data_IF_828184181352
#
_entry.id   IF_828184181352
#
_cell.length_a   1.000
_cell.length_b   1.000
_cell.length_c   1.000
_cell.angle_alpha   90.00
_cell.angle_beta   90.00
_cell.angle_gamma   90.00
#
_symmetry.space_group_name_H-M   'P 1'
#
loop_
_entity.id
_entity.type
_entity.pdbx_description
1 polymer ?
#
# COMPACT_ATOMS: atom_id res chain seq x y z
N UNK A 1 4.93 -8.76 -26.36
CA UNK A 1 5.63 -7.96 -27.02
C UNK A 1 7.30 -8.01 -26.84
N UNK A 2 7.75 -8.09 -27.79
CA UNK A 2 9.54 -7.91 -27.84
C UNK A 2 9.80 -6.45 -27.84
N UNK A 3 11.02 -6.87 -27.53
CA UNK A 3 12.00 -5.19 -27.82
C UNK A 3 11.78 -4.42 -29.06
N UNK A 4 12.18 -5.43 -30.16
CA UNK A 4 11.81 -4.27 -31.40
C UNK A 4 10.53 -4.40 -32.16
N UNK A 5 9.41 -4.90 -31.77
CA UNK A 5 7.92 -4.24 -31.11
C UNK A 5 7.77 -3.16 -30.44
N UNK A 6 8.73 -2.95 -29.41
CA UNK A 6 8.24 -1.54 -28.62
C UNK A 6 9.09 -0.87 -28.47
N UNK A 7 10.42 -0.94 -29.33
CA UNK A 7 11.00 0.14 -29.96
C UNK A 7 10.72 0.74 -30.94
N UNK A 8 9.62 0.27 -32.09
CA UNK A 8 8.82 0.57 -33.49
C UNK A 8 7.87 1.02 -32.75
N UNK A 9 6.86 0.92 -32.07
CA UNK A 9 5.97 1.60 -31.11
C UNK A 9 6.31 3.07 -30.46
N UNK A 10 7.56 2.97 -30.25
CA UNK A 10 7.98 4.47 -29.46
C UNK A 10 8.87 5.14 -30.47
N UNK A 11 9.19 4.68 -31.65
CA UNK A 11 9.48 5.07 -33.14
C UNK A 11 11.52 5.44 -32.23
N UNK A 12 11.80 4.70 -31.71
CA UNK A 12 13.42 4.70 -30.64
C UNK A 12 14.50 4.44 -31.07
N UNK A 13 14.53 4.02 -32.90
CA UNK A 13 15.41 3.97 -33.67
C UNK A 13 15.51 5.22 -34.36
N UNK A 14 14.83 6.28 -34.42
CA UNK A 14 15.03 7.85 -34.75
C UNK A 14 15.15 8.84 -33.88
N UNK A 15 16.92 9.18 -33.29
CA UNK A 15 17.21 10.04 -32.28
C UNK A 15 16.10 11.45 -32.47
N UNK A 16 15.84 11.72 -33.59
CA UNK A 16 14.94 13.12 -33.81
C UNK A 16 13.33 12.67 -33.85
N UNK A 17 12.94 11.37 -33.32
CA UNK A 17 11.36 11.67 -32.43
C UNK A 17 11.30 12.47 -31.81
N UNK A 18 9.87 12.89 -32.12
CA UNK A 18 9.47 13.91 -31.13
C UNK A 18 8.63 12.92 -30.25
N UNK A 19 8.04 12.19 -30.75
CA UNK A 19 7.36 11.26 -30.00
C UNK A 19 8.14 10.05 -28.78
N UNK A 20 8.96 9.64 -29.41
CA UNK A 20 10.32 9.01 -28.27
C UNK A 20 10.44 10.45 -27.38
N UNK A 21 10.91 11.35 -27.47
CA UNK A 21 11.34 12.36 -26.53
C UNK A 21 10.11 12.78 -25.39
N UNK A 22 8.86 12.81 -26.19
CA UNK A 22 7.47 13.21 -25.63
C UNK A 22 7.23 11.59 -24.06
N UNK A 23 7.06 10.57 -24.99
CA UNK A 23 7.03 9.45 -24.31
C UNK A 23 8.03 9.57 -23.18
N UNK A 24 9.40 9.93 -22.97
CA UNK A 24 10.77 9.30 -22.13
C UNK A 24 10.60 10.60 -21.07
N UNK A 25 9.70 12.28 -21.02
CA UNK A 25 9.31 13.39 -20.68
C UNK A 25 8.15 12.36 -19.71
N UNK A 26 7.28 11.90 -20.43
CA UNK A 26 5.88 11.85 -19.99
C UNK A 26 6.35 10.56 -18.97
N UNK A 27 7.19 9.47 -19.13
CA UNK A 27 7.30 8.30 -18.08
C UNK A 27 8.75 8.90 -16.91
N UNK A 28 9.17 9.81 -17.11
CA UNK A 28 10.27 10.63 -16.19
C UNK A 28 9.25 11.39 -15.40
N UNK A 29 8.41 12.08 -15.77
CA UNK A 29 7.15 12.80 -14.82
C UNK A 29 6.12 12.23 -14.50
N UNK A 30 5.66 11.17 -15.01
CA UNK A 30 4.59 10.38 -13.90
C UNK A 30 5.52 9.27 -13.02
N UNK A 31 6.69 9.01 -13.48
CA UNK A 31 7.87 8.15 -12.13
C UNK A 31 7.95 9.12 -11.26
N UNK A 32 8.39 10.33 -10.97
CA UNK A 32 8.24 11.89 -9.85
C UNK A 32 6.86 11.23 -9.02
N UNK A 33 5.95 11.94 -10.42
CA UNK A 33 4.37 12.00 -9.52
C UNK A 33 4.23 10.38 -8.59
N UNK A 34 4.55 9.61 -9.05
CA UNK A 34 4.05 7.91 -8.49
C UNK A 34 5.26 7.78 -6.92
N UNK A 35 6.22 8.18 -7.50
CA UNK A 35 6.73 7.73 -5.58
C UNK A 35 6.18 9.26 -5.01
N UNK A 36 5.61 10.70 -5.04
CA UNK A 36 4.68 11.20 -4.36
C UNK A 36 3.61 11.03 -3.79
N UNK A 37 3.00 10.28 -4.72
CA UNK A 37 1.41 9.77 -4.52
C UNK A 37 1.68 8.64 -3.37
N UNK A 38 3.10 7.54 -3.56
CA UNK A 38 3.54 6.68 -2.60
C UNK A 38 3.01 6.92 -1.09
N UNK A 39 4.17 8.30 -1.15
CA UNK A 39 4.07 9.31 0.56
C UNK A 39 2.63 9.44 0.71
N UNK A 40 1.73 10.12 -0.20
CA UNK A 40 0.97 10.95 0.36
C UNK A 40 -0.13 9.78 0.65
N UNK A 41 -0.29 8.82 -0.16
CA UNK A 41 -1.08 7.44 0.39
C UNK A 41 -0.35 7.32 1.84
N UNK A 42 0.71 6.61 2.07
CA UNK A 42 1.35 6.50 3.06
C UNK A 42 0.59 6.99 4.17
N UNK A 43 1.11 8.46 4.16
CA UNK A 43 0.53 9.77 5.66
C UNK A 43 -0.69 9.48 5.64
N UNK A 44 -1.54 9.35 4.61
CA UNK A 44 -3.09 9.19 4.74
C UNK A 44 -3.86 7.66 6.03
N UNK A 45 -2.83 6.78 5.50
CA UNK A 45 -3.01 5.61 6.64
C UNK A 45 -2.04 5.77 7.11
N UNK A 46 -1.31 5.76 7.90
CA UNK A 46 -0.48 6.21 9.30
C UNK A 46 -0.90 7.47 9.96
N UNK A 47 -2.34 8.21 9.15
CA UNK A 47 -2.91 9.17 10.34
C UNK A 47 -4.04 8.45 10.81
N UNK A 48 -4.80 7.52 10.15
CA UNK A 48 -6.02 6.73 10.28
C UNK A 48 -5.43 5.48 11.64
N UNK A 49 -3.85 4.57 11.10
CA UNK A 49 -3.72 3.85 12.17
C UNK A 49 -3.11 4.23 13.72
N UNK A 50 -2.61 6.01 13.69
CA UNK A 50 -2.05 6.39 14.77
C UNK A 50 -4.04 6.80 15.44
N UNK A 51 -4.91 7.25 15.12
CA UNK A 51 -6.12 6.93 15.91
C UNK A 51 -6.48 5.75 15.91
N UNK A 52 -6.61 4.75 15.39
CA UNK A 52 -6.89 3.60 15.76
C UNK A 52 -6.24 2.88 17.04
N UNK A 53 -4.94 3.47 17.04
CA UNK A 53 -4.25 3.00 18.33
C UNK A 53 -4.42 3.68 19.51
N UNK A 54 -4.22 5.03 19.65
CA UNK A 54 -4.86 6.20 20.92
C UNK A 54 -6.24 5.45 21.50
N UNK A 55 -7.19 5.37 20.27
CA UNK A 55 -8.49 4.85 20.78
C UNK A 55 -8.90 3.33 21.42
N UNK A 56 -7.59 2.47 20.89
CA UNK A 56 -7.12 1.64 21.04
C UNK A 56 -6.67 1.45 23.08
N UNK A 57 -5.89 2.25 22.89
CA UNK A 57 -5.12 2.52 24.42
C UNK A 57 -5.79 3.25 25.20
N UNK A 58 -6.62 4.49 24.70
CA UNK A 58 -7.45 4.79 25.49
C UNK A 58 -9.04 4.84 26.01
N UNK A 59 -9.05 3.51 25.31
CA UNK A 59 -10.42 2.32 25.43
C UNK A 59 -10.15 1.81 27.13
N UNK A 60 -8.37 0.92 26.90
CA UNK A 60 -8.14 -0.28 27.25
C UNK A 60 -7.77 0.48 29.04
N UNK A 61 -7.25 1.61 28.71
CA UNK A 61 -6.64 2.54 30.28
C UNK A 61 -8.14 2.98 30.75
N UNK A 62 -8.74 2.79 30.14
CA UNK A 62 -10.23 3.62 30.84
C UNK A 62 -10.97 2.55 32.17
N UNK A 63 -11.39 2.97 33.10
CA UNK A 63 -12.30 2.10 34.25
C UNK A 63 -13.65 2.51 34.06
N UNK A 64 -14.01 2.75 33.54
CA UNK A 64 -15.07 3.31 33.73
C UNK A 64 -15.88 2.71 32.41
N UNK A 65 -15.43 2.00 31.48
CA UNK A 65 -16.03 1.76 29.58
C UNK A 65 -16.27 0.57 30.44
N UNK A 66 -17.72 0.11 29.86
CA UNK A 66 -18.95 -1.52 30.31
C UNK A 66 -17.74 -1.81 28.91
N UNK A 67 -17.49 -3.11 29.26
CA UNK A 67 -16.59 -3.79 28.26
C UNK A 67 -16.00 -3.45 27.29
N UNK A 68 -14.83 -3.15 28.10
CA UNK A 68 -13.88 -2.39 27.47
C UNK A 68 -13.04 -3.08 26.28
N UNK A 69 -12.85 -4.33 26.80
CA UNK A 69 -12.20 -5.04 25.96
C UNK A 69 -13.29 -5.46 24.59
N UNK A 70 -14.43 -5.77 24.85
CA UNK A 70 -15.17 -6.03 23.05
C UNK A 70 -14.80 -4.24 22.81
N UNK A 71 -14.91 -3.37 22.90
CA UNK A 71 -14.54 -2.07 22.20
C UNK A 71 -13.63 -2.11 22.01
N UNK A 72 -12.43 -2.98 22.52
CA UNK A 72 -10.85 -2.79 22.19
C UNK A 72 -10.77 -3.55 21.03
N UNK A 73 -11.16 -4.67 20.97
CA UNK A 73 -11.65 -5.30 19.98
C UNK A 73 -12.19 -4.84 18.68
N UNK A 74 -13.06 -4.39 18.96
CA UNK A 74 -13.55 -3.68 17.34
C UNK A 74 -12.48 -2.97 16.76
N UNK A 75 -11.78 -1.87 17.74
CA UNK A 75 -10.77 -0.92 17.67
C UNK A 75 -9.67 -1.73 17.17
N UNK A 76 -9.35 -2.69 17.42
CA UNK A 76 -8.18 -3.68 16.81
C UNK A 76 -8.85 -4.27 15.53
N UNK A 77 -9.90 -4.61 14.99
CA UNK A 77 -10.34 -5.11 14.04
C UNK A 77 -9.81 -3.60 13.14
N UNK A 78 -10.66 -2.81 13.19
CA UNK A 78 -10.69 -1.18 12.15
C UNK A 78 -8.97 -1.20 12.40
N UNK A 79 -8.47 -0.74 13.07
CA UNK A 79 -6.73 -0.84 12.53
C UNK A 79 -5.98 -1.92 11.76
N UNK A 80 -6.71 -3.10 12.19
CA UNK A 80 -5.87 -3.97 11.46
C UNK A 80 -6.40 -3.88 10.47
N UNK A 81 -7.77 -3.93 9.92
CA UNK A 81 -7.98 -3.08 8.35
C UNK A 81 -7.80 -2.09 7.67
N UNK A 82 -7.37 -0.94 8.39
CA UNK A 82 -6.47 0.14 8.07
C UNK A 82 -4.97 -0.54 7.47
N UNK A 83 -4.71 -1.02 8.45
CA UNK A 83 -3.32 -1.54 8.01
C UNK A 83 -2.56 -2.36 7.14
N UNK A 84 -3.76 -3.11 6.58
CA UNK A 84 -4.12 -4.71 5.70
C UNK A 84 -4.13 -3.47 4.28
N UNK A 85 -5.09 -2.54 4.13
CA UNK A 85 -5.23 -1.78 3.06
C UNK A 85 -3.97 -1.10 2.87
N UNK A 86 -3.15 -0.52 3.87
CA UNK A 86 -2.11 -0.02 3.38
C UNK A 86 -0.90 -0.48 3.09
N UNK A 87 -0.96 -2.33 3.22
CA UNK A 87 0.27 -2.88 3.04
C UNK A 87 -0.33 -3.10 1.66
N UNK A 88 -1.18 -3.78 1.36
CA UNK A 88 -1.83 -3.89 -0.08
C UNK A 88 -1.81 -2.65 -1.01
N UNK A 89 -1.86 -1.41 -0.33
CA UNK A 89 -1.36 -0.16 -1.56
C UNK A 89 -0.46 0.31 -1.77
N UNK A 90 0.54 -0.14 -0.72
CA UNK A 90 1.84 -0.09 -0.50
C UNK A 90 2.81 -0.89 -2.05
N UNK A 91 2.30 -2.43 -1.82
CA UNK A 91 2.39 -3.24 -2.96
C UNK A 91 1.79 -3.22 -3.97
N UNK A 92 0.45 -2.16 -4.60
CA UNK A 92 0.37 -1.74 -5.32
C UNK A 92 0.94 -0.60 -6.16
N UNK A 93 1.30 0.45 -5.31
CA UNK A 93 2.35 1.67 -5.94
C UNK A 93 3.48 1.25 -6.00
N UNK A 94 4.28 0.60 -5.53
CA UNK A 94 5.31 -0.43 -5.69
C UNK A 94 5.32 -1.17 -7.42
N UNK A 95 4.02 -1.63 -7.82
CA UNK A 95 3.87 -2.16 -8.93
C UNK A 95 4.28 -1.36 -10.13
N UNK A 96 3.21 -0.33 -9.98
CA UNK A 96 3.00 1.06 -10.54
C UNK A 96 4.72 1.92 -10.92
N UNK A 97 5.44 1.88 -10.00
CA UNK A 97 6.59 2.69 -9.64
C UNK A 97 7.45 1.70 -11.22
N UNK A 98 7.51 0.26 -10.32
CA UNK A 98 8.18 -0.97 -11.24
C UNK A 98 7.95 -0.67 -12.73
N UNK A 99 6.70 -0.59 -13.22
CA UNK A 99 6.32 -0.19 -14.26
C UNK A 99 6.93 0.82 -14.86
N UNK A 100 7.09 2.18 -14.53
CA UNK A 100 7.28 3.06 -15.18
C UNK A 100 8.77 3.55 -15.06
N UNK A 101 9.51 2.80 -14.32
CA UNK A 101 10.78 2.74 -13.82
C UNK A 101 11.05 1.64 -14.96
N UNK A 102 10.61 0.66 -15.40
CA UNK A 102 11.17 -0.59 -16.75
C UNK A 102 11.10 0.28 -18.02
N UNK A 103 9.63 1.03 -17.98
CA UNK A 103 9.66 2.14 -19.43
C UNK A 103 10.75 3.08 -19.88
N UNK A 104 11.41 3.61 -18.71
CA UNK A 104 12.35 4.75 -18.48
C UNK A 104 13.66 4.27 -19.00
N UNK A 105 13.58 2.86 -18.53
CA UNK A 105 15.03 2.02 -18.76
C UNK A 105 15.51 1.88 -20.09
N UNK A 106 13.92 1.26 -21.01
CA UNK A 106 13.93 1.05 -22.34
C UNK A 106 13.62 2.10 -23.07
N UNK A 107 13.67 3.35 -22.82
CA UNK A 107 13.59 4.43 -23.26
C UNK A 107 15.26 5.67 -23.32
N UNK A 108 15.51 5.40 -21.74
CA UNK A 108 16.96 6.68 -21.71
C UNK A 108 17.93 6.00 -22.85
N UNK A 109 18.33 5.25 -23.10
CA UNK A 109 19.75 5.20 -24.16
C UNK A 109 19.62 5.72 -25.27
N UNK A 110 18.20 6.05 -26.05
CA UNK A 110 18.13 6.87 -26.84
C UNK A 110 18.22 8.15 -27.01
N UNK A 111 17.63 8.61 -25.77
CA UNK A 111 17.70 10.45 -25.77
C UNK A 111 18.64 11.04 -24.53
N UNK A 112 19.06 10.04 -23.48
CA UNK A 112 19.63 10.58 -22.83
C UNK A 112 21.20 9.87 -22.52
N UNK A 113 21.22 8.38 -22.93
CA UNK A 113 21.56 7.71 -22.57
C UNK A 113 21.49 6.64 -21.66
N UNK A 114 22.38 5.81 -21.12
CA UNK A 114 21.86 4.87 -19.85
C UNK A 114 22.49 5.80 -18.25
N UNK A 115 21.40 6.94 -18.34
CA UNK A 115 21.68 8.41 -17.05
C UNK A 115 21.35 7.13 -15.90
N UNK A 116 19.59 6.82 -15.95
CA UNK A 116 19.45 6.34 -14.94
C UNK A 116 19.60 4.50 -14.71
N UNK A 117 19.88 4.10 -15.38
CA UNK A 117 20.53 2.71 -15.25
C UNK A 117 22.31 2.72 -14.56
N UNK A 118 23.22 3.81 -14.87
CA UNK A 118 24.01 4.16 -14.02
C UNK A 118 24.64 4.68 -13.16
N UNK A 119 24.56 3.35 -12.09
CA UNK A 119 25.02 3.57 -10.35
C UNK A 119 26.82 4.19 -9.91
N UNK A 120 26.74 5.29 -9.13
CA UNK A 120 27.56 5.89 -8.95
C UNK A 120 27.96 5.63 -7.55
N UNK A 121 28.26 4.36 -7.27
CA UNK A 121 28.37 3.98 -5.71
C UNK A 121 29.99 4.60 -5.28
N UNK A 122 29.88 4.63 -3.58
CA UNK A 122 31.25 5.04 -2.90
C UNK A 122 31.99 3.90 -3.11
N UNK A 123 33.33 4.41 -3.12
CA UNK A 123 34.21 3.75 -2.89
C UNK A 123 34.55 2.41 -1.54
N UNK A 124 34.51 3.31 -0.63
CA UNK A 124 34.86 3.02 0.45
C UNK A 124 33.69 3.77 1.84
N UNK A 125 34.24 3.21 2.81
CA UNK A 125 33.44 3.95 3.92
C UNK A 125 34.76 4.34 4.99
N UNK A 126 34.26 5.26 5.08
CA UNK A 126 35.45 6.17 6.32
C UNK A 126 36.07 5.35 7.84
N UNK A 127 34.79 5.12 8.18
CA UNK A 127 34.87 4.53 8.98
C UNK A 127 33.46 3.05 9.79
N UNK A 128 33.95 2.34 11.03
CA UNK A 128 32.38 1.45 10.72
C UNK A 128 31.01 2.25 11.29
N UNK A 129 31.14 3.32 11.90
CA UNK A 129 29.59 4.55 11.65
C UNK A 129 29.45 4.69 10.49
N UNK A 130 30.38 4.81 9.81
CA UNK A 130 29.82 5.16 8.44
C UNK A 130 29.38 3.75 7.51
N UNK A 131 29.82 2.77 7.65
CA UNK A 131 29.76 1.55 7.21
C UNK A 131 28.63 1.52 7.60
N UNK A 132 27.69 1.46 9.04
CA UNK A 132 26.96 0.71 10.01
C UNK A 132 25.23 1.93 10.08
N UNK A 133 25.87 3.28 10.31
CA UNK A 133 25.27 3.91 10.81
C UNK A 133 24.44 4.99 9.93
N UNK A 134 25.70 5.94 9.66
CA UNK A 134 25.20 6.96 8.35
C UNK A 134 25.64 7.14 7.04
N UNK A 135 26.17 6.20 6.80
CA UNK A 135 26.56 5.83 5.17
C UNK A 135 25.47 5.32 4.43
N UNK A 136 25.21 5.84 3.33
CA UNK A 136 24.20 5.28 2.09
C UNK A 136 23.86 3.74 2.02
N UNK A 137 23.31 3.48 1.77
CA UNK A 137 22.82 1.65 1.38
C UNK A 137 21.91 2.19 0.61
N UNK A 138 21.40 0.64 -0.41
CA UNK A 138 21.15 0.64 -1.33
C UNK A 138 19.75 -0.34 -0.93
N UNK A 139 19.16 0.58 -0.33
CA UNK A 139 17.65 0.20 0.20
C UNK A 139 16.48 0.21 -0.56
N UNK A 140 15.61 -0.13 -0.56
CA UNK A 140 14.26 0.10 -1.12
C UNK A 140 13.48 0.46 -0.18
N UNK A 141 12.89 1.90 -0.09
CA UNK A 141 12.43 2.69 0.55
C UNK A 141 10.80 2.26 0.61
N UNK A 142 10.28 1.23 -0.89
CA UNK A 142 8.97 0.88 -0.45
C UNK A 142 9.08 -0.40 0.35
N UNK A 143 10.06 -1.18 0.16
CA UNK A 143 10.17 -2.65 1.05
C UNK A 143 10.20 -2.74 2.36
N UNK A 144 10.90 -1.54 3.23
CA UNK A 144 10.83 -1.13 3.80
C UNK A 144 9.64 -0.85 4.98
N UNK A 145 8.84 0.11 3.86
CA UNK A 145 8.01 0.28 4.48
C UNK A 145 6.67 -1.14 4.51
N UNK A 146 6.75 -1.94 3.17
CA UNK A 146 5.86 -2.89 3.35
C UNK A 146 6.59 -4.12 4.31
N UNK A 147 7.73 -4.38 4.85
CA UNK A 147 8.24 -5.19 5.69
C UNK A 147 7.24 -4.23 7.40
N UNK A 148 7.35 -2.85 7.32
CA UNK A 148 6.64 -1.82 8.67
C UNK A 148 5.15 -2.31 8.51
N UNK A 149 4.55 -2.27 7.82
CA UNK A 149 3.30 -2.50 7.36
C UNK A 149 2.56 -3.72 8.00
N UNK A 150 3.56 -5.27 7.37
CA UNK A 150 3.40 -6.31 7.87
C UNK A 150 3.78 -6.54 9.45
N UNK A 151 4.79 -5.97 9.80
CA UNK A 151 4.94 -6.08 11.24
C UNK A 151 3.95 -4.92 12.06
N UNK A 152 2.97 -4.11 11.73
CA UNK A 152 1.95 -3.63 12.33
C UNK A 152 1.01 -4.51 12.35
N UNK A 153 0.39 -5.03 10.95
CA UNK A 153 -0.85 -5.93 11.03
C UNK A 153 -0.79 -7.50 11.52
N UNK A 154 0.80 -8.06 12.60
CA UNK A 154 1.03 -8.55 13.48
C UNK A 154 0.58 -7.97 15.08
N UNK A 155 1.15 -6.71 14.72
CA UNK A 155 1.00 -6.67 16.74
C UNK A 155 -1.24 -6.38 16.50
N UNK A 156 -1.83 -5.58 15.68
CA UNK A 156 -2.96 -5.54 15.55
C UNK A 156 -3.53 -7.26 15.99
N UNK A 157 -3.38 -7.70 15.06
CA UNK A 157 -3.69 -9.45 15.85
C UNK A 157 -3.62 -9.71 17.33
N UNK A 158 -2.35 -9.19 17.82
CA UNK A 158 -1.86 -9.70 18.79
C UNK A 158 -2.64 -9.11 20.05
N UNK A 159 -2.96 -7.45 19.69
CA UNK A 159 -4.11 -7.17 20.44
C UNK A 159 -5.59 -7.16 20.33
N UNK A 160 -5.97 -8.25 19.41
CA UNK A 160 -7.07 -8.35 19.01
C UNK A 160 -7.66 -9.67 19.78
N UNK A 161 -6.35 -10.62 19.62
CA UNK A 161 -6.06 -11.68 20.51
C UNK A 161 -6.05 -11.76 22.41
N UNK A 162 -5.46 -10.75 22.33
CA UNK A 162 -5.31 -9.94 24.20
C UNK A 162 -7.25 -9.82 24.42
N UNK A 163 -7.16 -8.68 23.31
CA UNK A 163 -8.95 -8.37 23.82
C UNK A 163 -9.37 -8.96 24.07
N UNK A 164 -10.11 -10.44 23.08
CA UNK A 164 -10.72 -11.17 22.75
C UNK A 164 -10.75 -12.34 24.47
N UNK A 165 -9.65 -12.40 24.60
CA UNK A 165 -9.17 -13.47 25.48
C UNK A 165 -10.13 -12.86 26.92
N UNK A 166 -9.33 -11.62 27.04
CA UNK A 166 -9.66 -10.77 28.53
C UNK A 166 -11.16 -10.85 28.26
N UNK A 167 -12.01 -10.32 27.74
CA UNK A 167 -13.17 -10.44 27.40
C UNK A 167 -14.01 -11.18 27.51
N UNK A 168 -13.22 -12.80 27.04
CA UNK A 168 -14.35 -14.18 27.11
C UNK A 168 -13.56 -15.20 28.14
N UNK A 169 -12.57 -14.49 29.09
CA UNK A 169 -12.26 -15.21 30.11
C UNK A 169 -12.95 -14.75 31.26
N UNK A 170 -13.40 -14.21 31.39
CA UNK A 170 -14.55 -13.60 32.44
C UNK A 170 -16.22 -14.08 32.11
N UNK A 171 -15.70 -15.25 31.22
CA UNK A 171 -17.52 -15.87 30.85
C UNK A 171 -17.25 -16.88 31.61
N UNK A 172 -17.84 -16.98 33.14
CA UNK A 172 -18.75 -18.02 33.70
C UNK A 172 -19.70 -18.02 32.10
N UNK A 173 -20.17 -19.13 31.85
CA UNK A 173 -21.41 -19.53 31.30
C UNK A 173 -23.18 -19.49 31.63
N UNK A 174 -23.95 -18.79 31.52
CA UNK A 174 -25.17 -18.49 31.69
C UNK A 174 -25.92 -18.47 30.36
N UNK A 175 -27.08 -18.48 30.03
CA UNK A 175 -27.99 -18.46 29.20
C UNK A 175 -27.99 -17.31 28.36
N UNK A 176 -27.29 -15.60 28.78
CA UNK A 176 -27.19 -14.58 28.23
C UNK A 176 -26.26 -13.97 27.50
N UNK A 177 -25.12 -14.95 27.86
CA UNK A 177 -23.77 -14.02 26.87
C UNK A 177 -23.72 -14.76 25.38
N UNK A 178 -24.46 -15.67 24.70
CA UNK A 178 -24.46 -16.09 23.42
C UNK A 178 -24.42 -14.69 22.67
N UNK A 179 -24.87 -13.83 22.40
CA UNK A 179 -25.38 -12.68 22.17
C UNK A 179 -23.76 -11.95 22.44
N UNK A 180 -22.96 -11.53 23.19
CA UNK A 180 -21.66 -11.34 22.50
C UNK A 180 -20.73 -12.32 21.82
N UNK A 181 -20.91 -13.15 22.08
CA UNK A 181 -19.88 -14.56 21.21
C UNK A 181 -20.62 -14.22 19.67
N UNK A 182 -21.45 -14.17 19.25
CA UNK A 182 -22.09 -14.26 18.12
C UNK A 182 -21.52 -12.68 17.65
N UNK A 183 -21.57 -11.45 18.16
CA UNK A 183 -21.16 -10.22 17.70
C UNK A 183 -19.85 -10.40 17.21
N UNK A 184 -18.97 -11.00 18.00
CA UNK A 184 -17.19 -11.46 17.65
C UNK A 184 -17.06 -11.91 16.62
N UNK A 185 -17.69 -13.33 16.38
CA UNK A 185 -17.84 -13.99 15.33
C UNK A 185 -18.50 -13.28 13.84
N UNK A 186 -19.44 -12.38 13.93
CA UNK A 186 -19.77 -11.57 13.33
C UNK A 186 -18.86 -10.29 12.36
N UNK A 187 -17.95 -9.76 13.73
CA UNK A 187 -17.03 -8.54 13.55
C UNK A 187 -15.74 -9.11 12.80
N UNK A 188 -15.47 -10.88 13.30
CA UNK A 188 -14.37 -11.22 12.75
C UNK A 188 -14.53 -11.70 11.17
N UNK A 189 -15.86 -11.92 11.30
CA UNK A 189 -15.89 -12.69 9.51
C UNK A 189 -16.10 -11.18 8.50
N UNK A 190 -17.00 -10.33 8.84
CA UNK A 190 -16.69 -9.32 8.26
C UNK A 190 -15.44 -8.73 8.25
N UNK A 191 -14.27 -8.34 9.16
CA UNK A 191 -12.51 -8.43 8.92
C UNK A 191 -12.54 -9.15 7.50
N UNK A 192 -12.38 -10.64 8.01
CA UNK A 192 -11.42 -11.35 7.23
C UNK A 192 -12.37 -11.22 5.78
N UNK A 193 -14.08 -10.97 5.69
CA UNK A 193 -14.73 -10.58 4.20
C UNK A 193 -14.08 -9.27 3.80
N UNK A 194 -14.23 -8.43 4.12
CA UNK A 194 -13.16 -7.04 4.39
C UNK A 194 -11.73 -7.63 3.14
N UNK A 195 -10.58 -8.46 4.06
CA UNK A 195 -9.66 -7.97 3.67
C UNK A 195 -9.52 -9.23 2.26
N UNK A 196 -10.54 -10.03 2.01
CA UNK A 196 -10.75 -10.77 0.87
C UNK A 196 -11.50 -9.98 -0.39
N UNK A 197 -12.44 -9.07 0.14
CA UNK A 197 -12.34 -8.42 -0.79
C UNK A 197 -11.42 -7.43 -1.49
N UNK A 198 -10.82 -6.73 -0.50
CA UNK A 198 -9.92 -5.89 -1.28
C UNK A 198 -8.28 -6.40 -1.63
N UNK A 199 -7.96 -8.17 -1.43
CA UNK A 199 -7.18 -8.51 -2.25
C UNK A 199 -7.69 -9.34 -3.27
N UNK A 200 -8.94 -9.44 -3.65
CA UNK A 200 -9.85 -10.70 -4.52
C UNK A 200 -10.06 -9.22 -5.98
N UNK A 201 -10.90 -8.57 -5.20
CA UNK A 201 -11.53 -7.61 -6.16
C UNK A 201 -10.62 -6.17 -6.50
N UNK A 202 -10.10 -5.84 -5.58
CA UNK A 202 -9.16 -4.75 -5.26
C UNK A 202 -7.55 -4.50 -6.78
N UNK A 203 -7.79 -5.97 -7.52
CA UNK A 203 -6.52 -5.91 -8.63
C UNK A 203 -7.10 -5.41 -9.88
N UNK A 204 -5.73 -3.96 -10.35
CA UNK A 204 -6.10 -3.72 -11.41
C UNK A 204 -6.35 -4.67 -12.71
N UNK A 205 -6.82 -4.15 -13.47
CA UNK A 205 -7.36 -4.54 -14.91
C UNK A 205 -6.20 -4.44 -15.74
N UNK A 206 -5.82 -5.16 -16.59
CA UNK A 206 -5.11 -5.57 -17.43
C UNK A 206 -5.24 -5.91 -18.97
N UNK A 207 -6.24 -6.40 -18.94
CA UNK A 207 -7.00 -6.25 -20.19
C UNK A 207 -7.96 -5.48 -21.08
N UNK A 208 -8.26 -5.92 -21.50
CA UNK A 208 -9.05 -4.89 -22.37
C UNK A 208 -10.27 -4.85 -21.63
N UNK A 209 -9.63 -3.14 -21.34
CA UNK A 209 -11.24 -2.20 -20.63
C UNK A 209 -12.01 -1.81 -21.97
N UNK A 210 -13.03 -1.73 -22.78
CA UNK A 210 -13.71 -1.51 -23.82
C UNK A 210 -14.90 -0.45 -22.97
N UNK A 211 -14.50 1.33 -23.10
CA UNK A 211 -15.47 1.91 -22.90
C UNK A 211 -16.74 1.48 -23.58
N UNK A 212 -18.17 1.84 -22.57
CA UNK A 212 -19.46 1.96 -23.66
C UNK A 212 -19.56 3.62 -23.78
N UNK A 213 -19.56 4.04 -25.84
CA UNK A 213 -20.11 4.89 -25.37
C UNK A 213 -21.41 5.09 -25.30
N UNK A 214 -22.30 6.20 -24.79
CA UNK A 214 -23.82 6.33 -24.21
C UNK A 214 -23.91 7.88 -24.52
N UNK A 215 -24.34 8.21 -25.88
CA UNK A 215 -24.72 9.66 -26.20
C UNK A 215 -25.83 10.30 -25.27
N UNK A 216 -25.83 11.47 -25.16
CA UNK A 216 -27.41 11.79 -24.17
C UNK A 216 -28.17 12.83 -25.61
N UNK A 217 -29.60 12.49 -25.84
CA UNK A 217 -29.91 13.15 -26.78
C UNK A 217 -30.68 14.76 -25.89
N UNK A 218 -30.67 15.84 -26.29
CA UNK A 218 -30.67 16.62 -26.23
C UNK A 218 -31.81 17.32 -27.18
N UNK A 219 -33.00 18.29 -26.98
CA UNK A 219 -33.41 18.74 -27.99
C UNK A 219 -33.61 20.37 -27.23
N UNK A 220 -32.89 21.22 -28.41
CA UNK A 220 -33.21 22.99 -28.20
C UNK A 220 -34.76 23.37 -28.38
N UNK A 221 -35.12 24.02 -27.47
CA UNK A 221 -36.54 24.37 -27.61
C UNK A 221 -36.77 25.27 -28.34
#
# INVERSE_FOLDING_TARGET
MNQDEYNLKFEAENEKSKKLKAAFNQVSDIRKFEIELYWKRATYFWALIVVAFTGYFSILSSEHIPSKFFLSFVVSCIGFIFTFAWFLSSRGSKYWQENWENHLDLLEDKVTGPLYKTLLERPSYENLADKFITGPMSVSVSKINQWVSFFIVNVWLLLSAFSTYNSLFSLHLPSGKWLKIILYIFILIATLFSCVMMFSFGKTHKDKHSPLVVERKTTIE
#
